data_IF_103810892521
#
_entry.id   IF_103810892521
#
_cell.length_a   1.000
_cell.length_b   1.000
_cell.length_c   1.000
_cell.angle_alpha   90.00
_cell.angle_beta   90.00
_cell.angle_gamma   90.00
#
_symmetry.space_group_name_H-M   'P 1'
#
loop_
_entity.id
_entity.type
_entity.pdbx_description
1 polymer ?
#
# COMPACT_ATOMS: atom_id res chain seq x y z
N UNK A 1 -37.48 38.73 -0.19
CA UNK A 1 -38.47 38.37 0.25
C UNK A 1 -39.27 38.15 -0.81
N UNK A 2 -39.74 36.70 -0.80
CA UNK A 2 -40.53 36.59 -2.46
C UNK A 2 -41.84 35.92 -2.49
N UNK A 3 -42.07 37.14 -1.55
CA UNK A 3 -43.98 37.45 -1.61
C UNK A 3 -44.48 38.45 -2.61
N UNK A 4 -45.63 37.83 -3.61
CA UNK A 4 -46.74 38.89 -4.25
C UNK A 4 -46.44 40.00 -3.75
N UNK A 5 -46.47 41.30 -4.37
CA UNK A 5 -46.07 42.75 -4.36
C UNK A 5 -47.84 43.14 -3.31
N UNK A 6 -48.70 42.47 -3.86
CA UNK A 6 -50.13 42.61 -3.94
C UNK A 6 -50.70 42.14 -1.87
N UNK A 7 -49.59 41.21 -1.37
CA UNK A 7 -49.51 40.57 -0.20
C UNK A 7 -48.92 41.47 0.93
N UNK A 8 -47.93 42.05 0.42
CA UNK A 8 -46.52 43.26 1.34
C UNK A 8 -47.40 43.57 2.53
N UNK A 9 -48.75 44.44 2.42
CA UNK A 9 -49.07 44.76 3.52
C UNK A 9 -49.76 44.29 4.25
N UNK A 10 -50.57 43.19 3.88
CA UNK A 10 -51.22 42.14 4.45
C UNK A 10 -50.42 41.30 5.74
N UNK A 11 -49.57 40.81 5.08
CA UNK A 11 -48.06 39.83 5.58
C UNK A 11 -47.38 40.28 6.53
N UNK A 12 -47.43 41.92 6.62
CA UNK A 12 -46.59 42.69 7.69
C UNK A 12 -47.35 42.77 9.29
N UNK A 13 -48.47 42.20 8.96
CA UNK A 13 -49.44 42.54 10.29
C UNK A 13 -49.47 41.27 10.50
N UNK A 14 -49.22 39.74 10.05
CA UNK A 14 -49.23 38.54 10.45
C UNK A 14 -48.46 38.43 11.70
N UNK A 15 -48.69 37.34 12.68
CA UNK A 15 -47.66 36.97 14.22
C UNK A 15 -47.55 35.89 13.41
N UNK A 16 -46.48 35.81 13.63
CA UNK A 16 -44.88 34.41 13.39
C UNK A 16 -46.31 33.26 13.56
N UNK A 17 -46.86 33.22 14.19
CA UNK A 17 -47.28 31.57 14.33
C UNK A 17 -48.99 31.89 13.64
N UNK A 18 -48.99 32.94 12.53
CA UNK A 18 -50.42 32.86 11.60
C UNK A 18 -50.24 31.62 10.56
N UNK A 19 -51.56 31.06 11.18
CA UNK A 19 -52.24 30.12 9.82
C UNK A 19 -52.48 30.37 8.40
N UNK A 20 -52.44 31.89 8.45
CA UNK A 20 -53.00 32.59 7.29
C UNK A 20 -51.86 32.27 6.25
N UNK A 21 -52.71 31.84 4.92
CA UNK A 21 -52.04 31.60 3.41
C UNK A 21 -51.46 32.95 2.84
N UNK A 22 -50.14 32.21 2.52
CA UNK A 22 -49.46 33.84 1.61
C UNK A 22 -48.62 32.93 0.56
N UNK A 23 -48.59 33.62 -0.34
CA UNK A 23 -48.53 33.38 -1.79
C UNK A 23 -46.68 33.56 -1.93
N UNK A 24 -45.62 32.85 -1.97
CA UNK A 24 -44.09 33.42 -2.40
C UNK A 24 -44.11 32.34 -3.96
N UNK A 25 -42.48 33.08 -4.60
CA UNK A 25 -41.94 32.16 -5.72
C UNK A 25 -41.27 31.32 -4.92
N UNK A 26 -40.84 29.68 -5.27
CA UNK A 26 -40.04 29.43 -4.64
C UNK A 26 -38.58 29.33 -5.84
N UNK A 27 -37.80 29.60 -4.94
CA UNK A 27 -36.36 29.96 -5.26
C UNK A 27 -35.86 28.92 -5.86
N UNK A 28 -35.71 27.66 -6.30
CA UNK A 28 -35.47 26.47 -6.79
C UNK A 28 -36.21 26.45 -8.34
N UNK A 29 -37.69 26.51 -8.85
CA UNK A 29 -38.17 26.37 -9.49
C UNK A 29 -39.78 27.18 -10.06
N UNK A 30 -39.12 28.63 -9.41
CA UNK A 30 -39.69 30.07 -9.62
C UNK A 30 -41.27 29.56 -9.82
N UNK A 31 -41.78 28.85 -9.20
CA UNK A 31 -43.15 28.45 -9.12
C UNK A 31 -43.92 29.25 -7.84
N UNK A 32 -44.97 29.98 -8.04
CA UNK A 32 -45.69 30.32 -7.19
C UNK A 32 -46.82 29.43 -6.22
N UNK A 33 -46.30 29.32 -4.67
CA UNK A 33 -47.06 28.75 -4.10
C UNK A 33 -47.48 29.53 -2.87
N UNK A 34 -48.61 28.15 -2.44
CA UNK A 34 -49.33 28.87 -1.54
C UNK A 34 -49.51 28.46 -0.51
N UNK A 35 -48.89 29.01 0.80
CA UNK A 35 -48.38 28.12 2.13
C UNK A 35 -48.60 29.32 3.48
N UNK A 36 -49.15 28.21 4.64
CA UNK A 36 -49.65 28.65 5.47
C UNK A 36 -47.75 29.74 6.18
N UNK A 37 -48.55 31.40 6.25
CA UNK A 37 -47.09 31.82 6.73
C UNK A 37 -46.09 31.63 8.11
N UNK A 38 -46.41 30.70 9.38
CA UNK A 38 -45.91 29.98 10.21
C UNK A 38 -44.70 28.91 9.42
N UNK A 39 -45.14 28.87 8.23
CA UNK A 39 -44.54 27.56 7.79
C UNK A 39 -43.83 27.78 6.60
N UNK A 40 -43.91 28.94 5.90
CA UNK A 40 -42.88 29.75 4.91
C UNK A 40 -41.67 30.52 5.86
N UNK A 41 -42.38 30.79 7.10
CA UNK A 41 -41.26 31.95 8.13
C UNK A 41 -40.32 30.77 8.54
N UNK A 42 -40.58 29.54 8.99
CA UNK A 42 -39.61 27.63 9.53
C UNK A 42 -38.87 27.86 8.08
N UNK A 43 -39.02 28.30 7.09
CA UNK A 43 -37.72 27.62 5.76
C UNK A 43 -36.69 28.64 6.11
N UNK A 44 -35.73 28.24 6.90
CA UNK A 44 -34.13 29.01 7.09
C UNK A 44 -33.25 28.82 5.88
N UNK A 45 -33.06 27.89 5.39
CA UNK A 45 -32.20 27.45 4.16
C UNK A 45 -32.49 27.86 3.13
N UNK A 46 -34.34 29.09 2.85
CA UNK A 46 -34.41 29.43 1.07
C UNK A 46 -35.85 28.98 0.86
N UNK A 47 -36.84 29.82 0.47
CA UNK A 47 -38.33 29.64 0.33
C UNK A 47 -38.55 28.63 -0.56
N UNK A 48 -38.51 28.08 -0.52
CA UNK A 48 -38.97 26.09 -1.18
C UNK A 48 -40.23 25.90 -1.48
N UNK A 49 -40.69 25.56 -2.43
CA UNK A 49 -42.25 24.34 -2.14
C UNK A 49 -41.71 23.32 -1.87
N UNK A 50 -42.74 22.77 -1.35
CA UNK A 50 -42.67 20.92 -1.12
C UNK A 50 -41.74 20.09 -1.55
N UNK A 51 -42.24 20.00 -2.95
CA UNK A 51 -41.65 19.19 -3.67
C UNK A 51 -39.80 19.63 -3.86
N UNK A 52 -39.65 20.93 -4.17
CA UNK A 52 -38.31 21.60 -4.02
C UNK A 52 -37.62 20.93 -3.00
N UNK A 53 -38.08 21.65 -1.45
CA UNK A 53 -37.61 21.18 -0.26
C UNK A 53 -37.31 19.84 -0.14
N UNK A 54 -38.47 19.35 -0.61
CA UNK A 54 -38.20 17.98 0.19
C UNK A 54 -36.88 17.33 -0.69
N UNK A 55 -36.55 17.36 -2.31
CA UNK A 55 -35.32 17.11 -2.90
C UNK A 55 -34.22 18.44 -2.38
N UNK A 56 -33.92 19.32 -1.97
CA UNK A 56 -33.38 19.75 -1.27
C UNK A 56 -32.62 18.97 0.03
N UNK A 57 -33.20 18.84 0.84
CA UNK A 57 -33.38 18.59 1.92
C UNK A 57 -33.07 16.87 1.83
N UNK A 58 -32.84 16.02 0.75
CA UNK A 58 -32.88 14.63 0.43
C UNK A 58 -30.94 14.87 0.11
N UNK A 59 -31.03 16.07 -0.33
CA UNK A 59 -29.47 16.17 -1.71
C UNK A 59 -28.39 16.86 -0.57
N UNK A 60 -28.76 17.25 0.83
CA UNK A 60 -28.16 17.75 1.60
C UNK A 60 -26.73 16.35 2.46
N UNK A 61 -25.61 17.16 2.59
CA UNK A 61 -24.51 16.09 2.38
C UNK A 61 -24.95 15.43 3.69
N UNK A 62 -25.26 15.93 5.08
CA UNK A 62 -25.44 15.35 6.04
C UNK A 62 -26.71 14.36 5.99
N UNK A 63 -27.74 14.69 4.96
CA UNK A 63 -29.06 13.75 5.15
C UNK A 63 -28.43 12.41 4.43
N UNK A 64 -27.89 12.46 2.90
CA UNK A 64 -27.08 11.45 2.23
C UNK A 64 -26.21 10.72 3.41
N UNK A 65 -25.28 11.22 4.01
CA UNK A 65 -24.72 10.66 4.45
C UNK A 65 -25.32 9.55 5.93
N UNK A 66 -26.47 10.25 7.04
CA UNK A 66 -27.19 9.48 7.53
C UNK A 66 -27.87 8.25 6.73
N UNK A 67 -28.25 8.75 5.89
CA UNK A 67 -28.91 7.39 4.94
C UNK A 67 -27.94 6.68 4.37
N UNK A 68 -26.79 6.69 4.18
CA UNK A 68 -25.85 5.63 3.56
C UNK A 68 -25.51 5.00 5.07
N UNK A 69 -24.98 5.86 6.07
CA UNK A 69 -24.58 5.16 7.06
C UNK A 69 -25.54 4.06 7.60
N UNK A 70 -27.19 4.12 7.44
CA UNK A 70 -27.74 3.65 8.11
C UNK A 70 -28.35 2.52 7.07
N UNK A 71 -28.15 2.70 5.64
CA UNK A 71 -28.42 1.78 5.10
C UNK A 71 -26.87 0.95 4.77
N UNK A 72 -25.59 1.17 5.24
CA UNK A 72 -24.45 0.70 5.47
C UNK A 72 -24.68 -0.56 6.57
N UNK A 73 -25.65 0.11 7.37
CA UNK A 73 -25.73 -0.84 8.92
C UNK A 73 -26.14 -1.76 9.14
N UNK A 74 -27.62 -1.73 8.24
CA UNK A 74 -28.71 -2.93 7.66
C UNK A 74 -27.92 -3.73 6.84
N UNK A 75 -26.97 -3.54 6.07
CA UNK A 75 -26.61 -4.02 5.20
C UNK A 75 -25.47 -5.06 5.53
N UNK A 76 -24.97 -4.53 6.99
CA UNK A 76 -23.89 -5.40 7.53
C UNK A 76 -24.57 -6.85 8.34
N UNK A 77 -25.94 -6.50 8.59
CA UNK A 77 -26.49 -7.81 8.83
C UNK A 77 -26.98 -9.18 7.81
N UNK A 78 -26.16 -10.24 8.43
CA UNK A 78 -26.08 -11.36 7.53
C UNK A 78 -27.77 -11.98 7.14
N UNK A 79 -28.30 -11.52 8.01
CA UNK A 79 -29.95 -12.20 7.88
C UNK A 79 -30.37 -11.02 6.98
N UNK A 80 -30.41 -10.16 6.85
CA UNK A 80 -30.91 -8.93 6.23
C UNK A 80 -30.32 -8.89 4.44
N UNK A 81 -29.34 -9.21 4.84
CA UNK A 81 -28.23 -9.07 3.39
C UNK A 81 -29.35 -10.69 2.55
N UNK A 82 -29.30 -11.93 2.71
CA UNK A 82 -29.67 -13.35 3.13
C UNK A 82 -31.26 -12.90 2.07
N UNK A 83 -32.16 -12.46 3.26
CA UNK A 83 -33.49 -12.01 2.66
C UNK A 83 -33.36 -10.74 2.04
N UNK A 84 -32.84 -9.51 1.78
CA UNK A 84 -32.81 -8.50 0.64
C UNK A 84 -32.42 -9.04 -1.00
N UNK A 85 -31.43 -10.17 -1.19
CA UNK A 85 -31.27 -10.53 -2.32
C UNK A 85 -31.96 -11.70 -2.74
N UNK A 86 -32.43 -12.67 -1.52
CA UNK A 86 -34.00 -13.26 -2.32
C UNK A 86 -35.20 -12.43 -3.08
N UNK A 87 -35.25 -11.42 -1.73
CA UNK A 87 -36.47 -10.33 -2.42
C UNK A 87 -36.50 -10.09 -4.12
N UNK A 88 -34.70 -9.27 -4.27
CA UNK A 88 -34.98 -8.33 -5.00
C UNK A 88 -34.36 -9.46 -6.60
N UNK A 89 -34.05 -10.64 -6.07
CA UNK A 89 -33.35 -11.66 -7.33
C UNK A 89 -34.83 -12.27 -7.45
N UNK A 90 -36.01 -12.09 -6.81
CA UNK A 90 -37.04 -13.09 -6.80
C UNK A 90 -37.89 -11.47 -7.95
N UNK A 91 -38.09 -10.28 -7.10
CA UNK A 91 -39.00 -9.03 -7.99
C UNK A 91 -38.07 -8.87 -9.80
N UNK A 92 -36.72 -9.04 -9.49
CA UNK A 92 -35.77 -9.09 -10.53
C UNK A 92 -36.40 -9.88 -11.77
N UNK A 93 -36.28 -11.21 -11.12
CA UNK A 93 -36.80 -12.45 -12.08
C UNK A 93 -38.21 -12.55 -12.49
N UNK A 94 -39.06 -11.94 -11.42
CA UNK A 94 -40.53 -11.81 -12.05
C UNK A 94 -40.96 -10.50 -13.10
N UNK A 95 -39.69 -9.71 -12.96
CA UNK A 95 -39.99 -8.79 -13.79
C UNK A 95 -39.63 -8.85 -14.91
N UNK A 96 -38.74 -10.00 -15.53
CA UNK A 96 -38.17 -10.15 -16.68
C UNK A 96 -38.38 -11.31 -17.17
N UNK A 97 -39.80 -11.90 -16.08
CA UNK A 97 -40.78 -13.12 -16.56
C UNK A 97 -41.64 -12.42 -17.27
N UNK A 98 -42.32 -11.49 -17.00
CA UNK A 98 -43.20 -10.61 -17.28
C UNK A 98 -43.03 -9.30 -18.66
N UNK A 99 -41.75 -9.59 -19.23
CA UNK A 99 -41.23 -8.71 -20.05
C UNK A 99 -42.03 -9.12 -21.30
N UNK A 100 -42.57 -8.81 -21.82
CA UNK A 100 -43.02 -9.27 -23.12
C UNK A 100 -42.19 -8.41 -24.35
N UNK A 101 -40.57 -8.17 -23.96
CA UNK A 101 -39.21 -7.83 -24.39
C UNK A 101 -39.54 -5.98 -24.59
N UNK A 102 -40.64 -5.63 -24.61
CA UNK A 102 -40.31 -3.96 -24.21
C UNK A 102 -39.48 -4.03 -23.09
N UNK A 103 -39.34 -3.81 -22.70
CA UNK A 103 -38.55 -3.36 -21.50
C UNK A 103 -36.64 -3.75 -21.71
N UNK A 104 -36.30 -4.66 -22.48
CA UNK A 104 -35.17 -5.12 -22.73
C UNK A 104 -34.54 -4.33 -24.00
N UNK A 105 -35.84 -4.02 -24.59
CA UNK A 105 -35.98 -3.18 -26.17
C UNK A 105 -35.66 -2.01 -25.38
N UNK A 106 -36.56 -1.31 -24.54
CA UNK A 106 -36.37 0.22 -23.71
C UNK A 106 -35.20 0.69 -23.03
N UNK A 107 -34.37 -0.31 -22.52
CA UNK A 107 -33.44 -0.45 -21.97
C UNK A 107 -31.79 -0.30 -22.86
N UNK A 108 -32.36 -1.38 -24.00
CA UNK A 108 -31.07 -1.01 -25.24
C UNK A 108 -31.30 0.18 -26.17
N UNK A 109 -32.44 0.96 -26.21
CA UNK A 109 -32.81 1.99 -26.69
C UNK A 109 -32.44 3.49 -26.46
N UNK A 110 -32.91 3.21 -24.49
CA UNK A 110 -33.13 4.29 -23.70
C UNK A 110 -31.67 4.91 -23.43
N UNK A 111 -30.50 3.43 -23.86
CA UNK A 111 -29.08 3.49 -23.23
C UNK A 111 -28.58 4.57 -23.59
N UNK A 112 -27.86 5.66 -22.65
CA UNK A 112 -27.47 6.77 -22.98
C UNK A 112 -25.91 6.35 -23.67
N UNK A 113 -25.69 5.69 -23.17
CA UNK A 113 -24.08 4.73 -23.91
C UNK A 113 -24.44 4.71 -24.96
N UNK A 114 -25.40 4.90 -25.59
CA UNK A 114 -25.39 4.54 -27.47
C UNK A 114 -25.29 5.95 -28.24
N UNK A 115 -25.57 6.64 -27.29
CA UNK A 115 -25.09 8.61 -27.68
C UNK A 115 -24.07 8.58 -27.92
N UNK A 116 -23.07 8.76 -29.34
CA UNK A 116 -21.55 8.84 -29.43
C UNK A 116 -21.29 10.08 -28.67
N UNK A 117 -21.59 11.16 -28.34
CA UNK A 117 -21.48 12.52 -27.71
C UNK A 117 -21.37 12.19 -26.01
N UNK A 118 -22.38 11.27 -25.46
CA UNK A 118 -22.46 10.78 -24.31
C UNK A 118 -21.26 10.00 -23.78
N UNK A 119 -21.18 9.32 -24.67
CA UNK A 119 -19.86 8.41 -24.61
C UNK A 119 -18.36 9.12 -24.47
N UNK A 120 -18.31 9.73 -24.92
CA UNK A 120 -17.52 10.88 -25.83
C UNK A 120 -17.07 11.96 -24.30
N UNK A 121 -17.98 12.50 -23.71
CA UNK A 121 -18.42 12.99 -22.83
C UNK A 121 -17.33 12.32 -21.18
N UNK A 122 -18.35 10.84 -21.62
CA UNK A 122 -18.27 10.42 -20.04
C UNK A 122 -16.67 9.63 -20.39
N UNK A 123 -16.15 9.21 -21.65
CA UNK A 123 -14.92 8.78 -21.39
C UNK A 123 -14.13 10.40 -21.37
N UNK A 124 -14.30 11.35 -21.69
CA UNK A 124 -13.28 12.18 -21.00
C UNK A 124 -13.21 12.62 -19.54
N UNK A 125 -14.56 12.99 -18.59
CA UNK A 125 -14.81 12.68 -17.75
C UNK A 125 -13.75 12.11 -16.88
N UNK A 126 -13.28 10.57 -17.27
CA UNK A 126 -12.87 9.74 -16.81
C UNK A 126 -11.35 9.71 -17.03
N UNK A 127 -11.08 10.28 -17.49
CA UNK A 127 -9.49 10.71 -18.61
C UNK A 127 -8.60 10.96 -17.81
N UNK A 128 -7.81 10.11 -17.13
CA UNK A 128 -6.51 10.56 -16.74
C UNK A 128 -5.85 11.60 -17.72
N UNK A 129 -5.15 12.21 -16.99
CA UNK A 129 -4.59 13.35 -17.44
C UNK A 129 -3.74 12.78 -18.90
N UNK A 130 -2.83 13.79 -19.38
CA UNK A 130 -2.38 12.77 -20.67
C UNK A 130 -0.62 12.92 -20.07
N UNK A 131 -0.57 13.65 -18.89
CA UNK A 131 0.45 14.12 -18.53
C UNK A 131 1.34 13.15 -17.42
N UNK A 132 -0.20 12.34 -16.79
CA UNK A 132 -0.19 11.60 -15.72
C UNK A 132 0.29 10.11 -16.85
N UNK A 133 -0.16 9.53 -17.41
CA UNK A 133 0.14 8.59 -18.57
C UNK A 133 1.77 8.62 -18.98
N UNK A 134 1.77 9.57 -19.50
CA UNK A 134 3.24 9.85 -19.60
C UNK A 134 4.16 10.22 -18.83
N UNK A 135 3.69 10.31 -17.45
CA UNK A 135 4.80 9.83 -16.53
C UNK A 135 4.72 8.57 -15.91
N UNK A 136 3.51 7.91 -15.86
CA UNK A 136 3.70 6.36 -15.82
C UNK A 136 4.77 5.31 -16.77
N UNK A 137 4.07 6.06 -18.03
CA UNK A 137 4.96 5.36 -19.58
C UNK A 137 6.50 5.54 -19.29
N UNK A 138 6.85 6.87 -18.56
CA UNK A 138 8.37 7.17 -18.74
C UNK A 138 8.88 6.60 -16.91
N UNK A 139 8.32 6.14 -16.16
CA UNK A 139 8.63 5.40 -15.13
C UNK A 139 9.01 4.19 -15.39
N UNK A 140 8.57 3.39 -16.55
CA UNK A 140 8.87 1.86 -17.13
C UNK A 140 9.74 1.80 -18.92
N UNK A 141 10.02 3.13 -18.55
CA UNK A 141 10.98 3.46 -20.12
C UNK A 141 10.25 3.05 -20.91
N UNK A 142 8.80 2.98 -20.76
CA UNK A 142 8.09 3.38 -22.21
C UNK A 142 7.73 4.69 -22.68
N UNK A 143 6.89 4.79 -24.40
CA UNK A 143 7.01 5.38 -25.12
C UNK A 143 5.85 5.85 -24.90
N UNK A 144 5.00 6.99 -24.28
CA UNK A 144 3.34 7.33 -24.96
C UNK A 144 3.23 7.42 -26.37
N UNK A 145 2.32 6.30 -27.00
CA UNK A 145 1.87 7.01 -27.95
C UNK A 145 1.19 7.76 -28.54
N UNK A 146 -0.04 7.18 -27.55
CA UNK A 146 -1.45 7.77 -27.41
C UNK A 146 -2.42 7.29 -26.82
N UNK A 147 -3.70 7.35 -26.91
CA UNK A 147 -4.78 7.07 -26.52
C UNK A 147 -6.05 6.70 -27.40
N UNK A 148 -6.67 5.52 -27.48
CA UNK A 148 -8.09 5.66 -28.72
C UNK A 148 -9.20 4.65 -27.75
N UNK A 149 -10.48 5.37 -28.42
CA UNK A 149 -11.70 4.42 -28.06
C UNK A 149 -11.65 2.85 -28.57
N UNK A 150 -11.88 2.27 -27.50
CA UNK A 150 -12.05 0.52 -27.68
C UNK A 150 -13.33 -0.36 -28.49
N UNK A 151 -13.43 -0.86 -29.09
CA UNK A 151 -14.84 -1.57 -29.63
C UNK A 151 -16.09 -1.40 -28.89
N UNK A 152 -15.86 -1.83 -27.22
CA UNK A 152 -16.77 -1.44 -26.30
C UNK A 152 -16.78 0.04 -25.35
N UNK A 153 -16.32 1.03 -26.27
CA UNK A 153 -16.13 2.29 -25.40
C UNK A 153 -15.55 3.26 -24.23
N UNK A 154 -14.60 1.96 -24.01
CA UNK A 154 -13.57 2.27 -23.04
C UNK A 154 -11.99 2.38 -23.86
N UNK A 155 -11.57 3.33 -22.65
CA UNK A 155 -10.36 4.20 -23.66
C UNK A 155 -9.08 2.99 -23.26
N UNK A 156 -8.10 2.84 -24.39
CA UNK A 156 -7.30 2.14 -24.52
C UNK A 156 -5.85 2.82 -24.54
N UNK A 157 -5.05 2.79 -23.91
CA UNK A 157 -3.55 3.66 -24.36
C UNK A 157 -2.71 2.75 -25.12
N UNK A 158 -2.33 3.52 -25.71
CA UNK A 158 -1.07 2.79 -26.74
C UNK A 158 0.15 3.30 -26.08
N UNK A 159 1.30 2.40 -26.50
CA UNK A 159 2.20 2.90 -25.77
C UNK A 159 3.36 1.51 -26.62
N UNK A 160 4.69 2.20 -26.37
CA UNK A 160 5.48 1.54 -27.30
C UNK A 160 6.93 0.64 -25.93
N UNK A 161 6.88 -0.17 -25.70
CA UNK A 161 7.98 -0.86 -24.95
C UNK A 161 9.84 0.02 -25.38
N UNK A 162 10.72 -0.52 -24.40
CA UNK A 162 11.86 -0.03 -24.91
C UNK A 162 12.44 -0.64 -25.50
N UNK A 163 11.83 -2.21 -25.99
CA UNK A 163 12.57 -2.75 -27.47
C UNK A 163 11.20 -2.50 -28.92
N UNK A 164 11.03 -1.57 -28.66
CA UNK A 164 10.07 -1.08 -29.87
C UNK A 164 8.69 -1.92 -30.24
N UNK A 165 8.50 -2.55 -29.12
CA UNK A 165 7.37 -3.46 -29.08
C UNK A 165 5.81 -2.59 -28.59
N UNK A 166 4.90 -2.49 -29.66
CA UNK A 166 3.47 -1.35 -29.48
C UNK A 166 2.71 -2.60 -28.85
N UNK A 167 2.09 -1.60 -27.61
CA UNK A 167 1.33 -2.10 -26.61
C UNK A 167 -0.39 -1.93 -26.84
N UNK A 168 -1.26 -1.99 -26.38
CA UNK A 168 -2.78 -1.87 -26.85
C UNK A 168 -3.36 -2.22 -25.26
N UNK A 169 -3.48 -1.25 -24.16
CA UNK A 169 -4.43 -1.83 -23.23
C UNK A 169 -5.09 -1.11 -22.69
N UNK A 170 -6.05 -1.29 -22.26
CA UNK A 170 -7.31 -1.04 -21.57
C UNK A 170 -7.11 -0.18 -20.29
N UNK A 171 -7.34 1.44 -20.38
CA UNK A 171 -7.36 2.59 -19.28
C UNK A 171 -7.43 1.43 -18.00
N UNK A 172 -8.50 1.23 -17.35
CA UNK A 172 -8.75 0.23 -16.63
C UNK A 172 -7.56 -0.51 -16.07
N UNK A 173 -7.20 -1.36 -16.47
CA UNK A 173 -6.11 -2.20 -16.46
C UNK A 173 -4.79 -1.72 -16.37
N UNK A 174 -4.32 -0.50 -17.68
CA UNK A 174 -3.03 0.17 -17.02
C UNK A 174 -3.14 1.01 -15.81
N UNK A 175 -4.32 1.45 -15.43
CA UNK A 175 -4.00 1.97 -13.87
C UNK A 175 -3.85 1.07 -13.05
N UNK A 176 -4.50 -0.11 -13.01
CA UNK A 176 -4.32 -1.38 -11.86
C UNK A 176 -2.70 -2.16 -12.17
N UNK A 177 -1.78 -1.30 -12.78
CA UNK A 177 -0.12 -1.99 -12.90
C UNK A 177 -0.30 -2.72 -14.17
N UNK A 178 -1.07 -3.20 -14.71
CA UNK A 178 -1.05 -4.10 -16.22
C UNK A 178 -0.39 -3.57 -16.83
N UNK A 179 0.45 -3.10 -17.48
CA UNK A 179 1.08 -2.29 -18.40
C UNK A 179 2.30 -3.02 -19.04
N UNK A 180 2.30 -4.30 -18.47
CA UNK A 180 3.63 -4.48 -18.92
C UNK A 180 3.66 -5.23 -20.27
N UNK A 181 4.78 -5.12 -21.41
CA UNK A 181 4.56 -5.71 -22.76
C UNK A 181 4.70 -7.07 -22.66
N UNK A 182 3.13 -7.57 -23.27
CA UNK A 182 3.20 -8.88 -23.31
C UNK A 182 4.29 -9.50 -24.07
N UNK A 183 4.98 -9.25 -25.31
CA UNK A 183 5.60 -9.71 -26.11
C UNK A 183 7.23 -10.00 -25.71
N UNK A 184 7.54 -8.70 -24.16
CA UNK A 184 8.47 -9.13 -23.51
C UNK A 184 8.58 -10.05 -22.10
N UNK A 185 7.46 -9.84 -22.09
CA UNK A 185 6.80 -10.77 -20.25
C UNK A 185 7.27 -12.55 -20.32
N UNK A 186 7.49 -12.90 -21.74
CA UNK A 186 8.14 -14.56 -22.00
C UNK A 186 8.36 -15.10 -20.81
N UNK A 187 9.98 -14.15 -20.07
CA UNK A 187 10.46 -15.14 -19.54
C UNK A 187 11.07 -13.97 -17.65
N UNK A 188 10.44 -12.71 -17.75
CA UNK A 188 10.98 -12.02 -16.31
C UNK A 188 10.05 -10.91 -15.93
N UNK A 189 10.17 -11.20 -14.87
CA UNK A 189 9.72 -9.63 -13.94
C UNK A 189 10.15 -8.60 -14.79
N UNK A 190 9.45 -7.48 -14.92
CA UNK A 190 9.74 -5.82 -15.34
C UNK A 190 10.66 -5.48 -13.56
N UNK A 191 10.34 -5.72 -12.55
CA UNK A 191 11.46 -5.21 -11.45
C UNK A 191 12.90 -6.33 -11.23
N UNK A 192 12.64 -7.37 -11.47
CA UNK A 192 14.02 -8.81 -11.63
C UNK A 192 14.87 -7.61 -12.18
N UNK A 193 14.39 -7.55 -13.48
CA UNK A 193 15.02 -6.67 -14.81
C UNK A 193 15.63 -4.97 -14.47
N UNK A 194 15.08 -4.68 -13.50
CA UNK A 194 15.42 -3.25 -13.12
C UNK A 194 16.55 -3.69 -11.84
N UNK A 195 16.23 -4.60 -11.72
CA UNK A 195 17.66 -4.73 -9.91
C UNK A 195 18.60 -5.00 -10.78
N UNK A 196 18.22 -6.02 -11.67
CA UNK A 196 19.76 -6.61 -12.75
C UNK A 196 20.16 -5.41 -13.26
N UNK A 197 19.81 -4.13 -14.46
CA UNK A 197 20.00 -3.36 -14.47
C UNK A 197 20.82 -2.80 -13.04
N UNK A 198 20.14 -2.42 -12.23
CA UNK A 198 20.88 -1.38 -11.21
C UNK A 198 22.31 -1.97 -10.51
N UNK A 199 22.27 -3.13 -10.57
CA UNK A 199 23.64 -4.01 -9.86
C UNK A 199 24.69 -3.87 -11.61
N UNK A 200 23.85 -4.24 -12.26
CA UNK A 200 25.33 -3.98 -13.96
C UNK A 200 25.75 -2.37 -13.71
N UNK A 201 25.21 -1.68 -13.43
CA UNK A 201 25.62 0.36 -13.16
C UNK A 201 26.56 0.41 -12.39
N UNK A 202 26.42 -0.42 -11.32
CA UNK A 202 27.25 -0.48 -9.70
C UNK A 202 28.21 -1.51 -10.08
N UNK A 203 28.57 -2.36 -10.70
CA UNK A 203 29.09 -3.24 -10.57
C UNK A 203 30.10 -4.47 -12.10
N UNK A 204 31.08 -4.04 -12.55
CA UNK A 204 31.60 -4.76 -13.50
C UNK A 204 32.04 -6.08 -13.42
N UNK A 205 31.63 -6.38 -12.17
CA UNK A 205 32.66 -8.05 -12.39
C UNK A 205 31.03 -9.44 -13.32
N UNK A 206 31.53 -10.67 -13.14
CA UNK A 206 30.65 -11.14 -13.54
C UNK A 206 29.53 -11.63 -12.51
N UNK A 207 28.36 -11.47 -13.09
CA UNK A 207 26.97 -11.69 -13.12
C UNK A 207 26.15 -12.63 -13.53
N UNK A 208 25.79 -13.93 -13.00
CA UNK A 208 25.08 -14.69 -13.82
C UNK A 208 23.64 -14.50 -13.27
N UNK A 209 22.96 -14.79 -14.80
CA UNK A 209 21.18 -14.43 -14.50
C UNK A 209 20.22 -15.81 -14.94
N UNK A 210 19.39 -16.04 -13.94
CA UNK A 210 18.67 -17.85 -14.02
C UNK A 210 19.30 -18.77 -13.55
N UNK A 211 20.45 -18.49 -12.60
CA UNK A 211 21.28 -19.52 -12.28
C UNK A 211 20.63 -21.11 -11.45
N UNK A 212 20.63 -21.78 -12.43
CA UNK A 212 19.90 -23.50 -11.98
C UNK A 212 21.36 -24.11 -11.38
N UNK A 213 22.33 -23.93 -11.36
CA UNK A 213 23.29 -24.71 -11.20
C UNK A 213 23.92 -24.80 -9.46
N UNK A 214 23.85 -23.44 -9.10
CA UNK A 214 24.36 -23.32 -7.92
C UNK A 214 23.11 -23.95 -6.90
N UNK A 215 22.24 -24.35 -6.67
CA UNK A 215 21.28 -24.65 -5.77
C UNK A 215 20.12 -25.55 -6.48
N UNK A 216 20.21 -26.10 -7.17
CA UNK A 216 19.52 -26.99 -8.36
C UNK A 216 18.83 -28.12 -7.00
N UNK A 217 17.64 -28.21 -7.61
CA UNK A 217 16.71 -27.82 -8.64
C UNK A 217 16.20 -26.23 -8.58
N UNK A 218 16.27 -25.42 -7.43
CA UNK A 218 15.98 -24.65 -7.16
C UNK A 218 16.92 -23.09 -8.84
N UNK A 219 15.95 -21.98 -9.17
CA UNK A 219 16.61 -21.12 -9.53
C UNK A 219 17.08 -19.80 -8.85
N UNK A 220 18.15 -19.12 -9.37
CA UNK A 220 18.57 -17.75 -8.28
C UNK A 220 18.27 -16.67 -9.48
N UNK A 221 17.74 -16.14 -9.63
CA UNK A 221 17.89 -14.66 -10.12
C UNK A 221 18.70 -14.42 -10.78
N UNK A 222 19.53 -13.67 -9.88
CA UNK A 222 20.97 -12.88 -10.05
C UNK A 222 22.26 -13.97 -9.16
N UNK A 223 23.31 -13.92 -9.23
CA UNK A 223 24.37 -14.96 -8.54
C UNK A 223 25.93 -13.81 -9.11
N UNK A 224 26.38 -13.18 -8.20
CA UNK A 224 27.70 -12.35 -8.50
C UNK A 224 28.80 -13.55 -7.51
N UNK A 225 29.15 -14.27 -8.33
CA UNK A 225 30.10 -15.38 -7.80
C UNK A 225 31.02 -14.73 -7.05
N UNK A 226 31.96 -13.68 -7.53
CA UNK A 226 32.85 -13.30 -6.79
C UNK A 226 32.73 -12.38 -5.05
N UNK A 227 31.31 -12.11 -5.61
CA UNK A 227 31.15 -11.43 -3.87
C UNK A 227 30.45 -12.53 -3.11
N UNK A 228 30.06 -13.94 -3.81
CA UNK A 228 29.12 -15.01 -2.71
C UNK A 228 27.87 -14.09 -2.66
N UNK A 229 27.13 -13.44 -3.13
CA UNK A 229 25.92 -13.04 -3.19
C UNK A 229 25.19 -13.52 -4.13
N UNK A 230 23.51 -13.97 -3.72
CA UNK A 230 22.53 -14.41 -4.75
C UNK A 230 21.48 -13.66 -4.13
N UNK A 231 20.96 -13.29 -5.43
CA UNK A 231 19.62 -12.09 -5.12
C UNK A 231 18.47 -12.54 -5.80
N UNK A 232 17.68 -12.85 -4.82
CA UNK A 232 16.33 -12.94 -5.71
C UNK A 232 14.81 -12.16 -5.30
N UNK A 233 14.48 -11.84 -6.84
CA UNK A 233 13.04 -11.26 -6.59
C UNK A 233 11.74 -12.02 -6.19
N UNK A 234 11.11 -11.60 -5.47
CA UNK A 234 10.07 -12.77 -5.41
C UNK A 234 8.29 -11.61 -4.93
N UNK A 235 8.36 -12.00 -6.39
CA UNK A 235 6.91 -11.13 -6.85
C UNK A 235 5.49 -11.83 -6.04
N UNK A 236 4.75 -10.92 -5.02
CA UNK A 236 3.83 -11.98 -3.88
C UNK A 236 3.18 -12.55 -4.93
N UNK A 237 2.32 -12.31 -5.99
CA UNK A 237 1.48 -13.58 -6.40
C UNK A 237 2.45 -14.61 -6.67
N UNK A 238 3.73 -14.61 -7.67
CA UNK A 238 4.19 -15.93 -7.85
C UNK A 238 4.84 -16.58 -6.52
N UNK A 239 4.90 -16.05 -5.45
CA UNK A 239 5.57 -16.58 -4.45
C UNK A 239 5.04 -17.01 -3.12
N UNK A 240 3.28 -16.38 -3.13
CA UNK A 240 2.10 -16.43 -2.57
C UNK A 240 2.22 -18.26 -2.08
N UNK A 241 1.75 -18.78 -1.09
CA UNK A 241 1.45 -19.70 -0.92
C UNK A 241 -0.02 -20.61 -1.61
N UNK A 242 -0.41 -19.87 -2.69
CA UNK A 242 -1.80 -20.35 -3.49
C UNK A 242 -0.96 -20.86 -5.21
N UNK A 243 0.37 -20.64 -4.80
CA UNK A 243 1.06 -20.72 -6.14
C UNK A 243 2.24 -21.94 -5.43
N UNK A 244 1.77 -22.66 -4.54
CA UNK A 244 2.58 -23.76 -3.87
C UNK A 244 3.87 -23.55 -3.49
N UNK A 245 4.25 -22.23 -3.17
CA UNK A 245 5.37 -21.48 -2.05
C UNK A 245 4.71 -22.09 -0.42
N UNK A 246 5.06 -23.10 -0.37
CA UNK A 246 5.12 -23.42 1.45
C UNK A 246 5.98 -22.46 2.16
N UNK A 247 5.64 -23.07 3.47
CA UNK A 247 6.26 -22.32 4.85
C UNK A 247 7.91 -22.23 4.44
N UNK A 248 8.24 -23.41 4.12
CA UNK A 248 9.65 -23.42 4.21
C UNK A 248 10.33 -23.32 2.30
N UNK A 249 10.21 -22.77 1.14
CA UNK A 249 9.95 -22.26 0.23
C UNK A 249 11.84 -21.70 0.24
N UNK A 250 10.82 -20.49 0.60
CA UNK A 250 12.51 -19.55 0.79
C UNK A 250 13.28 -19.88 1.76
N UNK A 251 12.82 -20.64 2.75
CA UNK A 251 14.42 -21.20 4.15
C UNK A 251 14.88 -21.96 3.29
N UNK A 252 14.31 -22.94 2.39
CA UNK A 252 15.22 -24.02 1.83
C UNK A 252 16.08 -23.13 0.49
N UNK A 253 15.60 -22.49 0.08
CA UNK A 253 16.85 -21.88 -1.15
C UNK A 253 17.72 -20.89 0.39
N UNK A 254 17.33 -20.46 0.52
CA UNK A 254 18.28 -19.78 1.67
C UNK A 254 19.53 -20.74 2.59
N UNK A 255 18.72 -21.58 2.80
CA UNK A 255 19.77 -22.39 3.19
C UNK A 255 20.95 -23.04 2.67
N UNK A 256 20.17 -23.47 1.37
CA UNK A 256 21.15 -24.31 -0.09
C UNK A 256 22.24 -22.91 -0.53
N UNK A 257 21.62 -21.64 -0.06
CA UNK A 257 22.95 -20.75 -0.62
C UNK A 257 23.94 -20.65 0.33
N UNK A 258 23.45 -20.62 1.90
CA UNK A 258 24.49 -20.45 3.20
C UNK A 258 25.46 -21.69 2.62
N UNK A 259 24.75 -22.88 2.79
CA UNK A 259 25.42 -24.29 2.54
C UNK A 259 26.66 -24.24 1.33
N UNK A 260 26.21 -23.55 0.60
CA UNK A 260 27.08 -23.33 -0.34
C UNK A 260 28.41 -21.59 -0.49
N UNK A 261 28.31 -21.26 0.42
CA UNK A 261 28.82 -20.02 1.60
C UNK A 261 27.91 -18.71 0.64
N UNK A 262 27.39 -18.88 0.02
CA UNK A 262 26.78 -17.71 -0.66
C UNK A 262 25.70 -17.04 0.56
N UNK A 263 25.85 -15.74 0.64
CA UNK A 263 24.58 -14.86 1.30
C UNK A 263 23.45 -14.71 -0.14
N UNK A 264 21.95 -15.39 0.33
CA UNK A 264 20.80 -15.14 -0.65
C UNK A 264 20.50 -13.75 0.27
N UNK A 265 20.22 -12.98 -0.90
CA UNK A 265 19.23 -11.28 -0.70
C UNK A 265 17.98 -12.05 -1.09
N UNK A 266 16.78 -11.87 -0.55
CA UNK A 266 15.24 -11.96 -0.65
C UNK A 266 14.56 -11.06 -0.61
N UNK A 267 14.14 -10.34 -2.15
CA UNK A 267 13.49 -8.82 -2.19
C UNK A 267 12.27 -9.05 -2.38
N UNK A 268 11.20 -9.35 -1.52
CA UNK A 268 9.78 -9.01 -2.07
C UNK A 268 9.12 -8.06 -2.90
N UNK A 269 8.72 -7.97 -3.38
CA UNK A 269 8.20 -7.06 -4.77
C UNK A 269 7.90 -5.50 -3.58
N UNK A 270 6.76 -5.92 -2.80
CA UNK A 270 6.60 -4.38 -1.73
C UNK A 270 7.31 -3.54 -1.60
N UNK A 271 8.65 -4.39 -1.31
CA UNK A 271 9.78 -3.86 -0.96
C UNK A 271 10.89 -3.08 -1.99
N UNK A 272 10.49 -3.49 -2.93
CA UNK A 272 11.36 -2.76 -3.98
C UNK A 272 10.57 -1.78 -4.92
N UNK A 273 8.88 -1.88 -4.95
CA UNK A 273 7.82 -1.01 -5.09
C UNK A 273 7.89 0.29 -4.49
N UNK A 274 8.06 0.11 -3.20
CA UNK A 274 7.84 0.95 -2.48
C UNK A 274 9.13 1.79 -1.26
N UNK A 275 9.96 0.92 -1.09
CA UNK A 275 11.04 1.69 -0.57
C UNK A 275 12.76 0.98 -1.50
N UNK A 276 12.77 1.60 -2.73
CA UNK A 276 13.72 1.36 -3.92
C UNK A 276 14.84 1.73 -3.72
N UNK A 277 14.75 2.83 -3.29
CA UNK A 277 16.35 3.95 -2.66
C UNK A 277 16.76 2.84 -1.57
N UNK A 278 16.35 2.28 -0.55
CA UNK A 278 16.39 1.79 0.33
C UNK A 278 17.26 0.18 0.41
N UNK A 279 16.69 -0.35 -0.67
CA UNK A 279 16.96 -1.75 -1.09
C UNK A 279 18.28 -1.33 -2.03
N UNK A 280 18.40 -0.27 -3.03
CA UNK A 280 19.42 -0.15 -3.90
C UNK A 280 20.57 0.34 -2.92
N UNK A 281 20.44 1.25 -2.07
CA UNK A 281 21.32 1.55 -1.00
C UNK A 281 22.36 0.19 -0.29
N UNK A 282 21.23 -0.59 0.29
CA UNK A 282 21.46 -1.93 0.96
C UNK A 282 22.37 -3.09 -0.14
N UNK A 283 21.74 -2.81 -1.36
CA UNK A 283 22.59 -3.26 -2.50
C UNK A 283 23.92 -3.20 -2.98
N UNK A 284 24.01 -1.76 -2.96
CA UNK A 284 25.28 -1.24 -2.99
C UNK A 284 26.52 -1.68 -2.27
N UNK A 285 25.86 -1.38 -0.59
CA UNK A 285 26.85 -1.79 0.14
C UNK A 285 27.17 -3.16 0.69
N UNK A 286 26.22 -4.24 0.22
CA UNK A 286 26.38 -5.72 0.41
C UNK A 286 28.08 -5.96 -1.01
N UNK A 287 27.36 -5.30 -1.94
CA UNK A 287 28.19 -5.37 -3.42
C UNK A 287 29.78 -4.73 -3.60
N UNK A 288 29.96 -3.64 -3.18
CA UNK A 288 30.90 -2.34 -3.21
C UNK A 288 31.99 -2.71 -2.08
N UNK A 289 31.11 -3.06 -0.59
CA UNK A 289 31.77 -2.95 0.12
C UNK A 289 32.52 -1.94 0.91
N UNK A 290 32.37 -1.04 0.72
CA UNK A 290 33.75 0.30 0.39
C UNK A 290 32.52 1.00 2.11
N UNK A 291 33.08 0.98 2.92
CA UNK A 291 33.25 1.65 4.62
C UNK A 291 33.44 3.23 4.39
N UNK A 292 33.16 4.12 4.55
CA UNK A 292 32.93 5.13 5.53
C UNK A 292 33.38 5.26 6.69
N UNK A 293 34.90 6.07 6.77
CA UNK A 293 35.31 5.98 8.33
C UNK A 293 34.70 7.61 8.95
N UNK A 294 34.35 7.83 9.80
CA UNK A 294 33.85 9.12 10.93
C UNK A 294 35.10 9.37 11.68
N UNK A 295 35.67 10.23 11.88
CA UNK A 295 37.08 10.65 12.71
C UNK A 295 36.46 10.57 14.02
N UNK A 296 35.55 12.24 14.23
CA UNK A 296 34.84 11.91 14.61
C UNK A 296 33.21 12.79 15.01
N UNK A 297 32.49 12.12 16.12
CA UNK A 297 31.41 12.11 16.17
C UNK A 297 31.45 11.51 17.91
N UNK A 298 29.75 12.98 18.22
CA UNK A 298 29.26 12.59 19.25
C UNK A 298 27.83 11.55 19.09
N UNK A 299 27.76 10.97 20.07
CA UNK A 299 26.10 9.82 20.31
C UNK A 299 25.33 11.02 21.18
N UNK A 300 24.46 11.11 20.32
CA UNK A 300 23.22 11.70 21.09
C UNK A 300 21.63 11.13 20.91
N UNK A 301 21.13 11.57 22.16
CA UNK A 301 19.71 11.52 22.27
C UNK A 301 18.92 12.09 20.93
N UNK A 302 17.96 10.80 20.79
CA UNK A 302 17.50 11.68 19.54
C UNK A 302 16.05 11.67 20.22
N UNK A 303 15.06 12.77 19.91
CA UNK A 303 13.48 12.77 19.82
C UNK A 303 13.17 11.51 18.85
N UNK A 304 11.70 11.79 19.24
CA UNK A 304 10.57 10.70 18.26
C UNK A 304 10.38 10.80 17.03
N UNK A 305 10.41 12.34 16.34
CA UNK A 305 10.16 12.74 15.30
C UNK A 305 11.05 12.50 14.40
N UNK A 306 12.51 13.04 14.81
CA UNK A 306 13.91 12.77 13.64
C UNK A 306 14.13 11.20 13.83
N UNK A 307 13.84 10.88 14.57
CA UNK A 307 14.40 8.93 15.00
C UNK A 307 13.29 8.35 13.58
N UNK A 308 11.65 8.78 13.57
CA UNK A 308 11.00 8.05 12.46
C UNK A 308 11.42 8.16 11.39
N UNK A 309 11.65 9.86 11.46
CA UNK A 309 11.97 10.47 9.78
C UNK A 309 13.40 9.90 9.58
N UNK A 310 14.16 9.26 9.69
CA UNK A 310 15.26 8.86 10.05
C UNK A 310 15.43 7.36 9.18
N UNK A 311 14.14 6.74 10.23
CA UNK A 311 14.46 5.00 10.52
C UNK A 311 13.44 5.05 8.55
N UNK A 312 12.51 5.55 8.87
CA UNK A 312 11.65 5.06 7.52
C UNK A 312 12.40 5.80 6.33
N UNK A 313 13.45 6.51 6.06
CA UNK A 313 14.11 7.02 5.13
C UNK A 313 15.01 5.98 4.70
N UNK A 314 15.79 4.90 5.93
CA UNK A 314 16.99 4.55 5.35
C UNK A 314 16.61 2.93 5.87
N UNK A 315 15.79 2.91 6.66
CA UNK A 315 15.61 1.21 7.20
C UNK A 315 14.31 0.43 6.38
N UNK A 316 14.43 -0.65 6.12
CA UNK A 316 14.02 -1.35 5.59
C UNK A 316 12.20 -2.12 5.57
N UNK A 317 12.50 -1.71 7.42
CA UNK A 317 11.17 -2.14 8.17
C UNK A 317 10.54 -0.81 8.95
N UNK A 318 11.19 0.06 8.47
CA UNK A 318 10.94 1.08 9.11
C UNK A 318 10.92 1.93 10.37
N UNK A 319 10.34 2.81 11.53
CA UNK A 319 10.36 2.67 12.59
C UNK A 319 9.52 2.16 13.18
N UNK A 320 10.17 1.47 14.60
CA UNK A 320 9.08 1.09 15.12
C UNK A 320 9.15 1.97 16.90
N UNK A 321 7.85 1.97 18.01
CA UNK A 321 8.20 2.74 18.90
C UNK A 321 9.27 1.99 19.79
N UNK A 322 10.09 2.81 20.67
CA UNK A 322 11.39 2.82 21.17
C UNK A 322 11.63 3.74 22.35
N UNK A 323 12.17 3.21 23.58
CA UNK A 323 12.53 4.18 24.72
C UNK A 323 13.77 4.88 24.39
N UNK A 324 15.02 3.83 24.02
CA UNK A 324 16.16 4.73 23.81
C UNK A 324 16.08 5.00 22.40
N UNK A 325 16.42 6.18 22.37
CA UNK A 325 17.21 6.51 21.03
C UNK A 325 18.35 7.63 20.65
N UNK A 326 19.14 6.78 20.18
CA UNK A 326 20.93 7.28 19.80
C UNK A 326 21.21 7.76 18.92
N UNK A 327 21.86 8.65 17.89
CA UNK A 327 22.16 9.31 17.21
C UNK A 327 23.36 9.35 16.65
N UNK A 328 24.13 9.19 15.66
CA UNK A 328 25.36 9.79 15.26
C UNK A 328 25.52 10.99 14.22
N UNK A 329 25.31 12.39 14.47
CA UNK A 329 26.21 13.19 13.47
C UNK A 329 27.48 13.39 12.86
N UNK A 330 27.19 13.50 11.69
CA UNK A 330 28.36 13.92 10.74
C UNK A 330 28.31 14.99 10.30
N UNK A 331 29.12 16.25 9.99
CA UNK A 331 28.92 17.44 9.58
C UNK A 331 27.55 17.92 9.78
N UNK A 332 27.07 17.83 11.08
CA UNK A 332 25.60 18.85 10.81
C UNK A 332 24.51 17.48 10.45
N UNK A 333 24.84 16.09 10.12
CA UNK A 333 23.49 15.19 9.15
C UNK A 333 23.66 13.99 9.79
N UNK A 334 22.88 13.67 10.17
CA UNK A 334 22.10 12.17 11.39
C UNK A 334 22.89 10.91 10.12
N UNK A 335 23.42 10.41 10.53
CA UNK A 335 23.91 9.37 9.78
C UNK A 335 24.15 8.02 10.67
N UNK A 336 23.27 7.48 11.55
CA UNK A 336 23.65 6.45 12.20
C UNK A 336 22.52 6.67 13.21
N UNK A 337 21.55 5.76 13.39
CA UNK A 337 20.75 5.66 14.47
C UNK A 337 20.56 4.26 15.33
N UNK A 338 20.50 3.86 16.06
CA UNK A 338 20.22 2.53 17.04
C UNK A 338 18.95 3.16 18.30
N UNK A 339 17.81 2.02 18.55
CA UNK A 339 17.15 2.18 19.48
C UNK A 339 17.00 0.97 19.85
N UNK A 340 16.20 1.28 21.57
CA UNK A 340 16.17 0.21 21.89
C UNK A 340 14.94 0.26 22.86
N UNK A 341 14.00 -1.03 23.41
CA UNK A 341 12.96 -1.02 24.26
C UNK A 341 13.78 -2.08 25.48
N UNK A 342 12.61 -1.43 26.40
CA UNK A 342 12.62 -2.69 27.83
C UNK A 342 12.01 -3.84 27.54
N UNK A 343 12.69 -4.91 27.52
CA UNK A 343 12.29 -6.27 27.22
C UNK A 343 11.05 -6.57 28.63
N UNK A 344 10.92 -8.02 28.48
CA UNK A 344 9.98 -8.46 29.67
C UNK A 344 10.13 -8.43 31.50
N UNK A 345 11.35 -7.89 31.60
CA UNK A 345 11.91 -7.79 32.87
C UNK A 345 13.11 -6.66 33.18
N UNK A 346 13.30 -6.39 34.11
CA UNK A 346 14.43 -5.28 34.04
C UNK A 346 15.23 -5.31 33.99
N UNK A 347 16.40 -5.20 33.36
CA UNK A 347 17.84 -5.11 32.81
C UNK A 347 17.43 -5.94 31.48
N UNK A 348 16.45 -6.15 31.11
CA UNK A 348 16.88 -6.96 29.60
C UNK A 348 16.25 -5.62 28.53
N UNK A 349 16.77 -5.90 27.94
CA UNK A 349 16.83 -4.85 26.22
C UNK A 349 16.95 -5.71 25.16
N UNK A 350 15.75 -4.91 24.21
CA UNK A 350 15.73 -5.37 22.97
C UNK A 350 16.33 -4.14 22.00
N UNK A 351 17.52 -4.25 21.63
CA UNK A 351 18.25 -3.90 19.91
C UNK A 351 16.81 -3.97 18.65
N UNK A 352 16.27 -2.62 18.85
CA UNK A 352 14.76 -3.01 17.90
C UNK A 352 15.51 -2.65 16.72
N UNK A 353 16.46 -1.49 16.46
CA UNK A 353 16.47 -1.04 15.12
C UNK A 353 18.22 -0.54 15.33
N UNK A 354 18.72 -1.23 13.93
CA UNK A 354 19.87 -0.09 13.93
C UNK A 354 20.32 0.48 12.09
N UNK A 355 20.48 1.50 11.74
CA UNK A 355 20.45 1.80 10.44
C UNK A 355 21.30 3.44 10.42
N UNK A 356 21.92 3.20 9.25
CA UNK A 356 23.07 4.08 8.52
C UNK A 356 22.99 4.76 7.36
N UNK A 357 22.49 5.58 7.02
CA UNK A 357 22.64 6.35 5.95
C UNK A 357 23.42 6.27 4.44
N UNK A 358 24.95 6.02 5.45
CA UNK A 358 26.03 5.87 5.02
C UNK A 358 26.72 4.68 5.61
N UNK A 359 27.82 3.70 4.75
CA UNK A 359 28.59 2.34 5.55
C UNK A 359 29.15 3.01 6.37
N UNK A 360 29.50 2.57 7.71
CA UNK A 360 30.39 3.39 8.57
C UNK A 360 30.45 1.87 9.77
N UNK A 361 31.75 1.30 10.17
CA UNK A 361 32.53 0.01 10.43
C UNK A 361 31.97 0.62 12.05
N UNK A 362 32.70 1.88 12.42
CA UNK A 362 32.65 2.28 13.81
C UNK A 362 31.56 2.32 14.57
N UNK A 363 30.50 3.10 13.73
CA UNK A 363 29.32 4.22 14.38
C UNK A 363 28.48 3.05 15.68
N UNK A 364 28.30 2.02 14.72
CA UNK A 364 27.26 0.67 15.30
C UNK A 364 27.40 0.31 17.13
N UNK A 365 29.25 0.09 17.01
CA UNK A 365 29.70 0.10 18.37
C UNK A 365 29.51 1.37 19.75
N UNK A 366 30.14 2.26 18.92
CA UNK A 366 29.74 3.60 19.81
C UNK A 366 28.63 3.86 20.58
N UNK A 367 27.15 3.67 19.55
CA UNK A 367 26.00 3.51 20.12
C UNK A 367 26.00 2.56 21.06
N UNK A 368 26.06 1.59 20.80
CA UNK A 368 26.02 -0.26 21.98
C UNK A 368 26.91 0.46 22.66
N UNK A 369 28.54 0.77 22.92
CA UNK A 369 28.98 1.09 24.28
C UNK A 369 28.39 2.28 25.08
N UNK A 370 27.77 3.59 24.07
CA UNK A 370 27.15 4.70 24.95
C UNK A 370 25.83 4.19 25.71
N UNK A 371 25.15 2.74 24.77
CA UNK A 371 24.00 2.80 25.65
C UNK A 371 24.22 1.80 26.96
N UNK A 372 25.40 0.86 26.73
CA UNK A 372 25.99 -0.14 28.01
C UNK A 372 26.33 0.91 29.35
N UNK A 373 26.89 1.62 28.82
CA UNK A 373 27.75 2.95 29.75
C UNK A 373 26.66 3.76 30.90
N UNK A 374 25.42 3.93 29.82
CA UNK A 374 24.50 5.09 30.38
C UNK A 374 22.90 4.34 30.46
N UNK A 375 22.87 2.98 30.49
CA UNK A 375 21.63 2.39 31.33
C UNK A 375 22.10 1.04 31.59
N UNK A 376 21.51 0.94 32.78
CA UNK A 376 20.94 -1.01 33.47
C UNK A 376 20.45 -1.96 32.45
N UNK A 377 21.65 -2.50 32.19
CA UNK A 377 21.48 -3.80 31.56
C UNK A 377 22.13 -5.56 31.70
N UNK A 378 21.56 -6.64 31.91
CA UNK A 378 21.94 -7.70 31.98
C UNK A 378 21.95 -8.40 30.58
N UNK A 379 20.83 -8.12 29.76
CA UNK A 379 20.76 -8.70 28.69
C UNK A 379 20.97 -7.64 27.47
N UNK A 380 21.00 -7.80 26.21
CA UNK A 380 20.66 -7.27 25.09
C UNK A 380 19.83 -8.17 24.16
N UNK A 381 18.93 -8.30 23.62
CA UNK A 381 18.60 -9.48 22.50
C UNK A 381 18.48 -8.51 21.25
N UNK A 382 18.42 -8.99 20.28
CA UNK A 382 18.01 -8.30 18.73
C UNK A 382 17.71 -9.33 18.17
N UNK A 383 16.68 -9.10 17.04
CA UNK A 383 16.29 -10.06 15.77
C UNK A 383 16.55 -9.29 14.82
N UNK A 384 17.29 -10.74 13.78
CA UNK A 384 17.25 -10.57 12.62
C UNK A 384 17.34 -11.34 11.66
N UNK A 385 16.90 -10.36 10.73
CA UNK A 385 15.67 -10.69 9.17
C UNK A 385 16.94 -11.31 8.43
N UNK A 386 16.35 -12.96 8.13
CA UNK A 386 17.32 -13.63 7.80
C UNK A 386 17.67 -13.62 6.05
N UNK A 387 15.84 -12.86 5.60
CA UNK A 387 16.08 -12.31 3.97
C UNK A 387 17.27 -11.39 3.77
N UNK A 388 17.69 -10.55 4.72
CA UNK A 388 18.87 -9.74 4.61
C UNK A 388 20.20 -9.88 5.04
N UNK A 389 19.66 -10.67 6.24
CA UNK A 389 21.20 -10.44 6.91
C UNK A 389 21.47 -11.82 7.64
N UNK A 390 23.14 -12.07 7.75
CA UNK A 390 23.43 -13.28 8.12
C UNK A 390 24.15 -13.45 9.74
N UNK A 391 23.70 -11.83 10.20
CA UNK A 391 24.09 -12.22 11.39
C UNK A 391 25.59 -11.75 11.87
N UNK A 392 26.15 -11.54 10.56
CA UNK A 392 27.80 -11.15 10.88
C UNK A 392 28.28 -9.72 11.81
N UNK A 393 27.37 -8.70 11.74
CA UNK A 393 27.12 -7.66 12.39
C UNK A 393 26.99 -7.82 13.44
N UNK A 394 26.00 -8.47 13.83
CA UNK A 394 25.79 -8.39 15.77
C UNK A 394 26.92 -9.64 16.11
N UNK A 395 27.32 -10.70 15.79
CA UNK A 395 28.54 -11.07 15.89
C UNK A 395 29.94 -10.08 16.37
N UNK A 396 30.27 -9.29 15.10
CA UNK A 396 31.08 -8.12 15.09
C UNK A 396 30.93 -7.34 16.24
N UNK A 397 29.72 -7.00 16.82
CA UNK A 397 29.34 -6.41 18.37
C UNK A 397 29.48 -6.96 19.51
N UNK A 398 29.30 -8.33 19.23
CA UNK A 398 29.98 -9.32 20.52
C UNK A 398 28.58 -10.01 21.05
N UNK A 399 27.66 -10.22 19.55
CA UNK A 399 26.52 -11.02 20.43
C UNK A 399 26.79 -12.52 19.83
N UNK A 400 26.20 -13.54 20.37
CA UNK A 400 25.88 -14.77 20.00
C UNK A 400 24.66 -14.96 19.83
N UNK A 401 24.48 -16.07 18.39
CA UNK A 401 23.06 -16.15 18.03
C UNK A 401 23.13 -17.74 19.11
N UNK A 402 21.91 -16.90 19.51
CA UNK A 402 20.97 -18.12 20.27
C UNK A 402 19.99 -18.99 20.30
N UNK A 403 19.22 -18.29 19.05
CA UNK A 403 18.03 -19.09 18.73
C UNK A 403 18.25 -19.40 16.66
N UNK A 404 17.36 -19.72 16.21
CA UNK A 404 16.81 -19.40 14.77
C UNK A 404 15.36 -19.78 14.94
N UNK A 405 14.86 -18.82 14.70
CA UNK A 405 13.09 -18.75 14.51
C UNK A 405 12.66 -19.25 13.05
N UNK A 406 11.12 -20.01 13.25
CA UNK A 406 10.78 -20.04 12.18
C UNK A 406 10.41 -19.25 11.06
N UNK A 407 10.72 -19.04 9.92
CA UNK A 407 9.24 -18.31 8.63
C UNK A 407 8.23 -18.15 9.48
N UNK A 408 7.91 -16.47 9.25
CA UNK A 408 6.82 -15.51 9.30
C UNK A 408 6.11 -15.69 8.38
N UNK A 409 4.99 -15.31 8.10
CA UNK A 409 4.11 -15.06 7.12
C UNK A 409 3.62 -13.69 7.01
N UNK A 410 3.57 -13.11 5.77
CA UNK A 410 2.80 -11.60 5.24
C UNK A 410 1.99 -12.07 4.76
N UNK A 411 0.66 -11.18 5.47
CA UNK A 411 -0.51 -11.33 4.18
C UNK A 411 -1.14 -10.10 3.48
N UNK A 412 -1.35 -10.73 2.01
CA UNK A 412 -1.53 -9.71 1.24
C UNK A 412 -2.54 -9.63 0.38
N UNK A 413 -3.12 -8.42 -0.20
CA UNK A 413 -4.78 -8.73 -0.74
C UNK A 413 -4.75 -9.09 -2.52
N UNK A 414 -5.09 -10.34 -2.51
CA UNK A 414 -5.39 -10.59 -3.80
C UNK A 414 -6.40 -9.21 -5.28
N UNK A 415 -6.94 -9.01 -4.23
CA UNK A 415 -7.40 -7.44 -4.87
C UNK A 415 -7.01 -6.05 -5.35
N UNK A 416 -5.59 -5.85 -5.06
CA UNK A 416 -4.70 -4.44 -4.61
C UNK A 416 -3.69 -5.14 -5.20
N UNK A 417 -3.55 -4.84 -6.60
CA UNK A 417 -2.73 -4.88 -7.50
C UNK A 417 -0.75 -4.51 -7.38
N UNK A 418 -0.87 -3.35 -6.04
CA UNK A 418 0.22 -2.92 -5.90
C UNK A 418 1.10 -3.38 -4.75
N UNK A 419 0.60 -4.91 -4.32
CA UNK A 419 1.72 -5.92 -3.60
C UNK A 419 1.88 -5.00 -1.73
N UNK A 420 0.77 -4.44 -1.38
CA UNK A 420 0.46 -4.02 -0.31
C UNK A 420 0.34 -5.16 0.82
N UNK A 421 1.72 -5.22 1.39
CA UNK A 421 1.24 -6.04 2.55
C UNK A 421 0.62 -5.70 4.02
N UNK A 422 -0.11 -6.16 4.39
CA UNK A 422 -0.81 -6.10 5.51
C UNK A 422 -0.02 -6.59 6.81
N UNK A 423 0.88 -5.47 7.76
CA UNK A 423 1.44 -6.35 8.82
C UNK A 423 0.37 -6.45 10.02
N UNK A 424 -0.56 -5.77 9.87
CA UNK A 424 -1.61 -5.47 11.04
C UNK A 424 -2.63 -6.17 10.91
N UNK A 425 -2.90 -7.19 9.74
CA UNK A 425 -4.09 -8.52 9.41
C UNK A 425 -3.79 -9.49 10.83
N UNK A 426 -4.46 -9.32 11.87
CA UNK A 426 -4.32 -11.04 12.39
C UNK A 426 -4.75 -11.60 12.14
N UNK A 427 -4.54 -12.71 10.71
CA UNK A 427 -5.04 -13.43 10.38
C UNK A 427 -4.62 -14.67 10.90
N UNK A 428 -3.70 -14.99 12.13
CA UNK A 428 -2.96 -16.01 12.51
C UNK A 428 -3.67 -17.68 12.59
N UNK A 429 -4.85 -16.92 13.42
CA UNK A 429 -5.76 -17.91 13.92
C UNK A 429 -6.92 -18.35 12.90
N UNK A 430 -6.72 -18.22 11.58
CA UNK A 430 -7.46 -18.13 10.33
C UNK A 430 -7.15 -19.71 9.75
N UNK A 431 -7.90 -20.49 9.16
CA UNK A 431 -7.71 -21.61 8.04
C UNK A 431 -7.10 -20.85 6.74
N UNK A 432 -6.15 -21.14 6.51
CA UNK A 432 -5.66 -20.85 5.48
C UNK A 432 -7.24 -20.60 4.28
N UNK A 433 -8.07 -21.55 3.63
CA UNK A 433 -9.47 -21.61 3.00
C UNK A 433 -9.93 -20.11 3.31
N UNK A 434 -10.30 -20.09 4.54
CA UNK A 434 -10.90 -19.02 4.93
C UNK A 434 -10.08 -17.66 4.44
N UNK A 435 -9.08 -17.62 5.21
CA UNK A 435 -7.82 -16.36 4.41
C UNK A 435 -8.36 -16.61 2.65
N UNK A 436 -8.01 -16.91 2.00
CA UNK A 436 -8.43 -16.46 0.09
C UNK A 436 -9.87 -16.59 0.16
N UNK A 437 -11.16 -17.34 0.72
CA UNK A 437 -12.03 -16.97 0.50
C UNK A 437 -12.62 -15.07 0.65
N UNK A 438 -11.72 -14.56 1.69
CA UNK A 438 -11.25 -12.99 2.00
C UNK A 438 -10.45 -12.15 0.74
N UNK A 439 -9.98 -12.88 -0.28
CA UNK A 439 -9.01 -12.27 -1.24
C UNK A 439 -7.65 -12.09 -0.46
N UNK A 440 -7.50 -12.56 0.10
CA UNK A 440 -5.88 -12.61 0.87
C UNK A 440 -5.31 -14.07 0.39
N UNK A 441 -3.80 -13.58 0.53
CA UNK A 441 -3.13 -14.91 0.31
C UNK A 441 -1.85 -14.33 1.50
N UNK A 442 -0.76 -15.39 1.32
CA UNK A 442 0.18 -15.50 2.00
C UNK A 442 1.52 -15.73 1.49
N UNK A 443 2.76 -15.30 1.87
CA UNK A 443 4.26 -15.33 1.81
C UNK A 443 4.73 -15.14 2.77
N UNK A 444 5.37 -16.36 2.76
CA UNK A 444 6.91 -16.68 3.92
C UNK A 444 8.32 -16.39 4.17
N UNK A 445 8.57 -15.49 4.79
CA UNK A 445 10.00 -15.05 4.95
C UNK A 445 10.96 -16.42 5.20
N UNK A 446 12.22 -15.94 5.55
CA UNK A 446 13.63 -17.38 6.19
C UNK A 446 13.38 -17.35 7.70
N UNK A 447 12.73 -16.89 8.43
CA UNK A 447 12.83 -16.66 9.88
C UNK A 447 13.73 -15.49 10.11
N UNK A 448 14.00 -15.74 11.33
CA UNK A 448 14.96 -14.60 11.86
C UNK A 448 16.03 -15.16 13.14
N UNK A 449 16.95 -14.82 13.50
CA UNK A 449 18.31 -15.54 13.99
C UNK A 449 17.83 -14.24 15.04
N UNK A 450 17.54 -14.98 16.61
CA UNK A 450 17.55 -14.00 17.42
C UNK A 450 19.19 -14.01 18.19
N UNK A 451 19.92 -13.07 18.33
CA UNK A 451 20.82 -13.06 18.96
C UNK A 451 21.08 -12.21 20.86
N UNK A 452 21.83 -12.61 21.37
CA UNK A 452 22.17 -11.96 22.68
C UNK A 452 23.18 -11.83 23.09
N UNK A 453 23.57 -10.83 24.01
CA UNK A 453 24.24 -10.48 24.38
C UNK A 453 24.41 -10.25 26.05
N UNK A 454 25.34 -10.75 27.08
CA UNK A 454 25.18 -11.05 28.45
C UNK A 454 26.15 -10.16 29.17
N UNK A 455 25.96 -9.25 29.79
CA UNK A 455 26.72 -8.52 30.48
C UNK A 455 27.51 -9.80 31.49
N UNK A 456 28.76 -9.19 31.40
CA UNK A 456 29.83 -9.79 32.29
C UNK A 456 29.84 -9.48 33.37
N UNK A 457 29.58 -8.37 33.85
CA UNK A 457 29.13 -8.18 35.57
C UNK A 457 27.85 -8.77 35.82
N UNK A 458 28.33 -10.27 36.68
CA UNK A 458 27.11 -10.47 36.86
C UNK A 458 25.89 -10.06 37.69
N UNK A 459 24.89 -10.27 38.21
CA UNK A 459 24.00 -9.59 39.05
C UNK A 459 24.68 -9.27 40.10
N UNK A 460 24.62 -7.70 40.65
CA UNK A 460 25.36 -7.25 41.53
C UNK A 460 23.60 -7.20 43.08
#
# INVERSE_FOLDING_TARGET
MLVRREDFKEVEKLSVNSHKKVWFICEICGIGVLQAYRTYLKQNEGKFCRPCRNKHTANRPDVKEKQSSASKKKWKDPKYRDHMSKVLSKACKEAWDQDDGTRKQRMIDNNPMKDPIIRKKQAESEAVSIKELKSICSRYNYKYLGRELGHRGGQVILYECNKGHIQRKRLDRFRVGQYRCAECVKSFSLEEKEILQYIKNIYNGLIMENDRTLISPYELDIVIPNKKIAIEYCGLYWHGEQKGKDKNYHLNKLNLCEDKGYKLITIFSNEWLNKRSIVEKYLSSQILNKPFYIEEYNVIPLDTKTTMKFMNHNHIQGYTPSTVRLGIYSEGTLVVVMTFSPGSKSGIWELNRFCSSIYIMSGAKKLLEYFQKNYEWDIIYSYVDRRWNQGKFHKKLGFHKEEILNPCCFYYSLNKCNGHIDTNFKLDNMEYKNILSKGWDRIWDCGNYKFIMKNKKGPS
#
